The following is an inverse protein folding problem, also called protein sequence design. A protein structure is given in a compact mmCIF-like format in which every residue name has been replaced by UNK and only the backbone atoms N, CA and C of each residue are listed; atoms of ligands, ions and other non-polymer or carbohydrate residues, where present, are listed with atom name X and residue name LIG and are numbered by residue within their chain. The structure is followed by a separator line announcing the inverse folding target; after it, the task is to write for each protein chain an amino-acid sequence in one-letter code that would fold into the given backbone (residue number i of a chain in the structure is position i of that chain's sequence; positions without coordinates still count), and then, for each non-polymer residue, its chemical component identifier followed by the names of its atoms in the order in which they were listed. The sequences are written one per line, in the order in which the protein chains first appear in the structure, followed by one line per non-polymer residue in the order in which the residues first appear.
data_IF_723848842816
#
_entry.id   IF_723848842816
#
_cell.length_a   1.000
_cell.length_b   1.000
_cell.length_c   1.000
_cell.angle_alpha   90.00
_cell.angle_beta   90.00
_cell.angle_gamma   90.00
#
_symmetry.space_group_name_H-M   'P 1'
#
loop_
_entity.id
_entity.type
_entity.pdbx_description
1 polymer ?
#
# COMPACT_ATOMS: atom_id res chain seq x y z
N UNK A 1 -15.42 -26.87 -30.18
CA UNK A 1 -14.25 -27.11 -30.10
C UNK A 1 -13.32 -25.97 -28.97
N UNK A 2 -13.91 -26.65 -27.57
CA UNK A 2 -13.78 -25.64 -26.22
C UNK A 2 -12.75 -26.65 -25.38
N UNK A 3 -11.85 -27.38 -25.93
CA UNK A 3 -10.90 -27.89 -25.11
C UNK A 3 -9.60 -27.59 -24.85
N UNK A 4 -8.79 -26.51 -25.26
CA UNK A 4 -8.09 -26.09 -24.71
C UNK A 4 -7.74 -24.86 -24.13
N UNK A 5 -8.54 -24.37 -23.76
CA UNK A 5 -8.50 -23.25 -22.71
C UNK A 5 -8.03 -23.55 -20.83
N UNK A 6 -8.48 -24.86 -21.11
CA UNK A 6 -7.43 -25.28 -19.58
C UNK A 6 -6.35 -25.65 -19.39
N UNK A 7 -5.36 -24.80 -19.99
CA UNK A 7 -3.95 -24.36 -19.28
C UNK A 7 -3.77 -24.03 -18.41
N UNK A 8 -3.66 -24.38 -17.00
CA UNK A 8 -3.46 -24.00 -15.78
C UNK A 8 -1.88 -23.95 -15.74
N UNK A 9 -1.84 -22.59 -16.47
CA UNK A 9 -0.17 -21.94 -16.12
C UNK A 9 0.00 -22.04 -14.68
N UNK A 10 1.31 -22.45 -14.20
CA UNK A 10 1.82 -22.24 -13.48
C UNK A 10 1.80 -20.64 -12.99
N UNK A 11 0.86 -20.10 -12.56
CA UNK A 11 1.41 -18.33 -11.51
C UNK A 11 2.52 -18.93 -10.99
N UNK A 12 3.57 -18.18 -11.76
CA UNK A 12 4.57 -18.04 -10.87
C UNK A 12 4.55 -16.70 -10.16
N UNK A 13 4.71 -17.41 -9.05
CA UNK A 13 4.56 -16.35 -7.87
C UNK A 13 5.73 -15.70 -7.58
N UNK A 14 5.40 -13.89 -8.10
CA UNK A 14 7.18 -13.76 -8.61
C UNK A 14 6.94 -12.87 -7.15
N UNK A 15 7.39 -13.24 -5.66
CA UNK A 15 7.96 -12.45 -4.95
C UNK A 15 8.12 -11.39 -5.36
N UNK A 16 7.15 -10.42 -5.12
CA UNK A 16 7.70 -9.02 -5.39
C UNK A 16 7.95 -7.98 -4.13
N UNK A 17 8.99 -7.54 -3.80
CA UNK A 17 9.49 -6.99 -2.25
C UNK A 17 9.29 -5.20 -2.56
N UNK A 18 8.27 -5.27 -1.78
CA UNK A 18 7.82 -3.08 -1.77
C UNK A 18 8.34 -3.33 -0.86
N UNK A 19 9.07 -2.04 -0.68
CA UNK A 19 9.98 -1.22 0.34
C UNK A 19 8.76 -0.36 0.73
N UNK A 20 8.86 0.84 2.09
CA UNK A 20 8.44 2.30 2.43
C UNK A 20 9.16 2.99 1.54
N UNK A 21 8.24 4.16 1.56
CA UNK A 21 8.29 5.05 0.47
C UNK A 21 9.06 6.29 2.16
N UNK A 22 8.61 5.96 3.26
CA UNK A 22 8.47 6.81 4.30
C UNK A 22 8.69 6.32 5.50
N UNK A 23 9.12 7.13 6.45
CA UNK A 23 9.08 6.95 8.12
C UNK A 23 7.40 6.65 8.65
N UNK A 24 6.63 5.65 9.22
CA UNK A 24 5.04 6.22 9.51
C UNK A 24 4.68 4.90 10.12
N UNK A 25 3.42 4.97 10.69
CA UNK A 25 2.85 3.70 11.06
C UNK A 25 2.17 3.30 9.58
N UNK A 26 1.74 2.23 9.99
CA UNK A 26 1.22 1.57 8.70
C UNK A 26 -0.41 1.34 8.50
N UNK A 27 -1.44 1.89 7.71
CA UNK A 27 -2.64 1.93 8.18
C UNK A 27 -3.13 0.76 6.87
N UNK A 28 -4.30 0.14 7.22
CA UNK A 28 -5.30 -0.39 6.35
C UNK A 28 -5.81 0.82 5.12
N UNK A 29 -6.35 0.74 4.20
CA UNK A 29 -6.51 1.71 2.93
C UNK A 29 -7.76 2.10 3.62
N UNK A 30 -9.13 0.52 3.69
CA UNK A 30 -10.52 1.43 4.67
C UNK A 30 -10.31 2.76 5.88
N UNK A 31 -9.11 2.96 6.00
CA UNK A 31 -9.00 3.86 7.25
C UNK A 31 -8.58 5.32 7.08
N UNK A 32 -8.53 5.37 5.65
CA UNK A 32 -8.27 6.49 5.11
C UNK A 32 -9.31 7.86 5.20
N UNK A 33 -9.25 8.74 5.35
CA UNK A 33 -10.97 9.71 5.86
C UNK A 33 -11.28 10.00 4.39
N UNK A 34 -10.65 9.65 2.91
CA UNK A 34 -11.02 10.33 2.12
C UNK A 34 -11.43 9.10 0.91
N UNK A 35 -12.64 8.67 0.34
CA UNK A 35 -13.34 7.43 -0.21
C UNK A 35 -12.87 7.23 -0.78
N UNK A 36 -11.90 7.98 -2.00
CA UNK A 36 -11.04 7.63 -3.15
C UNK A 36 -10.54 6.22 -3.01
N UNK A 37 -9.41 6.26 -1.92
CA UNK A 37 -8.52 5.57 -1.28
C UNK A 37 -9.50 4.35 -0.22
N UNK A 38 -10.59 5.21 0.59
CA UNK A 38 -11.36 4.09 1.49
C UNK A 38 -12.06 2.95 0.73
N UNK A 39 -12.38 3.38 -0.31
CA UNK A 39 -12.86 2.35 -1.04
C UNK A 39 -12.90 1.54 -2.21
N UNK A 40 -11.01 1.75 -2.75
CA UNK A 40 -10.23 1.65 -3.78
C UNK A 40 -10.10 1.33 -4.94
N UNK A 41 -10.71 2.75 -5.16
CA UNK A 41 -11.49 2.85 -6.00
C UNK A 41 -10.03 3.05 -7.38
N UNK A 42 -9.08 3.40 -6.91
CA UNK A 42 -7.76 3.39 -7.85
C UNK A 42 -6.82 2.26 -7.48
N UNK A 43 -7.33 1.48 -7.13
CA UNK A 43 -6.33 0.18 -6.98
C UNK A 43 -6.46 -0.71 -5.38
N UNK A 44 -5.54 -1.78 -4.94
CA UNK A 44 -5.38 -2.07 -3.91
C UNK A 44 -3.95 -2.03 -3.27
N UNK A 45 -3.74 -1.81 -1.91
CA UNK A 45 -2.45 -0.95 -1.43
C UNK A 45 -2.89 -0.57 0.12
N UNK A 46 -1.31 -0.04 0.71
CA UNK A 46 -1.40 0.45 1.64
C UNK A 46 -1.26 1.91 2.47
N UNK A 47 -1.87 2.38 3.24
CA UNK A 47 -1.44 3.74 3.56
C UNK A 47 -0.19 3.66 4.44
N UNK A 48 0.32 5.00 4.75
CA UNK A 48 1.62 5.12 6.11
C UNK A 48 1.27 7.18 6.87
N UNK A 49 0.67 6.39 7.74
CA UNK A 49 0.76 7.74 8.54
C UNK A 49 1.93 8.23 9.11
N UNK A 50 2.48 9.62 8.68
CA UNK A 50 3.73 9.82 9.13
C UNK A 50 4.10 10.00 10.34
N UNK A 51 5.04 9.81 10.56
CA UNK A 51 5.51 10.28 12.04
C UNK A 51 5.92 11.63 12.13
N UNK A 52 5.08 12.57 13.24
CA UNK A 52 4.86 13.92 13.44
C UNK A 52 6.47 13.83 14.10
N UNK A 53 7.59 14.52 13.13
CA UNK A 53 8.49 15.12 13.73
C UNK A 53 8.31 16.97 14.50
N UNK A 54 8.78 16.79 15.33
CA UNK A 54 8.31 17.62 16.11
C UNK A 54 9.39 18.65 16.01
N UNK A 55 9.72 19.47 14.96
CA UNK A 55 10.15 20.11 14.51
C UNK A 55 10.83 21.56 15.26
N UNK A 56 9.64 21.73 16.37
CA UNK A 56 9.77 22.79 17.69
C UNK A 56 10.94 23.33 18.70
N UNK A 57 11.62 22.13 18.56
CA UNK A 57 12.84 21.74 19.75
C UNK A 57 14.17 22.10 19.04
N UNK A 58 14.06 22.03 18.03
CA UNK A 58 15.47 22.66 17.04
C UNK A 58 15.56 23.83 16.89
N UNK A 59 15.25 24.87 17.16
CA UNK A 59 15.38 26.52 17.45
C UNK A 59 15.78 27.03 18.74
N UNK A 60 15.87 26.31 19.80
CA UNK A 60 16.27 26.27 21.01
C UNK A 60 17.31 26.09 21.93
N UNK A 61 18.20 26.16 20.98
CA UNK A 61 19.83 25.73 21.14
C UNK A 61 20.68 26.84 20.23
#
# INVERSE_FOLDING_TARGET
MFKQMFGMRKVKIIEEIIYRPLSGTLLKLEEVPDPTFSKKMLGEGVAIERVKVAYHLRLME
#
